data_IF_369087379187
#
_entry.id   IF_369087379187
#
_cell.length_a   1.000
_cell.length_b   1.000
_cell.length_c   1.000
_cell.angle_alpha   90.00
_cell.angle_beta   90.00
_cell.angle_gamma   90.00
#
_symmetry.space_group_name_H-M   'P 1'
#
loop_
_entity.id
_entity.type
_entity.pdbx_description
1 polymer ?
#
# COMPACT_ATOMS: atom_id res chain seq x y z
N UNK A 1 -5.87 21.26 7.46
CA UNK A 1 -5.26 20.57 8.55
C UNK A 1 -4.07 20.63 8.21
N UNK A 2 -3.07 19.88 9.70
CA UNK A 2 -1.79 19.79 9.72
C UNK A 2 -1.28 18.67 9.20
N UNK A 3 -0.19 18.77 8.72
CA UNK A 3 0.52 17.09 8.40
C UNK A 3 0.08 15.97 9.01
N UNK A 4 0.51 16.24 10.12
CA UNK A 4 -0.17 15.12 11.35
C UNK A 4 -1.50 14.55 10.98
N UNK A 5 -2.72 15.64 11.12
CA UNK A 5 -3.80 15.67 10.64
C UNK A 5 -4.11 14.58 9.45
N UNK A 6 -3.56 15.01 8.29
CA UNK A 6 -3.37 14.25 6.96
C UNK A 6 -3.23 13.19 7.36
N UNK A 7 -1.68 12.71 7.81
CA UNK A 7 -1.63 11.46 7.92
C UNK A 7 -2.59 10.72 9.05
N UNK A 8 -3.47 11.28 10.00
CA UNK A 8 -4.08 10.63 11.08
C UNK A 8 -5.36 10.02 10.70
N UNK A 9 -5.16 10.95 9.15
CA UNK A 9 -6.89 10.18 8.41
C UNK A 9 -6.79 9.20 7.50
N UNK A 10 -5.24 9.06 6.62
CA UNK A 10 -4.90 8.04 5.89
C UNK A 10 -4.68 6.96 7.13
N UNK A 11 -4.17 6.90 8.00
CA UNK A 11 -4.23 5.84 9.16
C UNK A 11 -5.24 5.24 9.18
N UNK A 12 -6.29 5.90 9.81
CA UNK A 12 -8.17 5.93 9.86
C UNK A 12 -8.54 5.04 8.88
N UNK A 13 -8.51 5.91 7.47
CA UNK A 13 -8.84 5.16 6.19
C UNK A 13 -8.19 3.46 5.75
N UNK A 14 -7.34 3.57 6.34
CA UNK A 14 -6.91 2.42 6.08
C UNK A 14 -6.87 0.98 7.05
N UNK A 15 -7.15 1.80 8.53
CA UNK A 15 -8.12 0.61 9.43
C UNK A 15 -9.56 0.52 8.85
N UNK A 16 -10.15 1.62 8.47
CA UNK A 16 -11.72 1.03 7.96
C UNK A 16 -11.75 0.48 6.90
N UNK A 17 -10.70 0.36 5.97
CA UNK A 17 -10.64 -0.64 4.71
C UNK A 17 -8.82 -2.04 4.75
N UNK A 18 -9.25 -2.09 5.80
CA UNK A 18 -8.38 -3.34 6.23
C UNK A 18 -8.91 -4.48 5.68
N UNK A 19 -8.32 -5.50 5.79
CA UNK A 19 -9.10 -7.36 5.73
C UNK A 19 -9.21 -7.63 7.29
N UNK A 20 -8.61 -7.16 7.90
CA UNK A 20 -8.78 -7.52 9.61
C UNK A 20 -10.03 -6.61 10.10
N UNK A 21 -10.50 -7.54 10.96
CA UNK A 21 -11.26 -6.69 11.33
C UNK A 21 -10.95 -5.59 12.79
N UNK A 22 -11.20 -4.83 12.54
CA UNK A 22 -11.24 -3.45 13.99
C UNK A 22 -10.18 -4.19 15.08
N UNK A 23 -11.45 -4.84 15.37
CA UNK A 23 -10.95 -4.90 16.97
C UNK A 23 -9.57 -6.38 16.76
N UNK A 24 -8.83 -6.83 16.01
CA UNK A 24 -7.80 -7.79 16.01
C UNK A 24 -6.57 -6.71 15.44
N UNK A 25 -6.88 -5.27 14.74
CA UNK A 25 -6.00 -4.64 14.65
C UNK A 25 -5.56 -4.28 16.46
N UNK A 26 -6.41 -3.89 16.93
CA UNK A 26 -6.50 -3.38 18.35
C UNK A 26 -5.82 -4.53 19.30
N UNK A 27 -6.31 -5.41 18.97
CA UNK A 27 -5.87 -6.37 20.06
C UNK A 27 -4.26 -6.90 19.38
N UNK A 28 -3.49 -6.56 18.01
CA UNK A 28 -2.50 -6.48 17.70
C UNK A 28 -1.42 -5.14 18.48
N UNK A 29 -2.26 -3.87 18.75
CA UNK A 29 -1.35 -2.96 19.46
C UNK A 29 -1.30 -3.23 20.67
N UNK A 30 -2.35 -3.45 21.50
CA UNK A 30 -2.38 -3.67 22.62
C UNK A 30 -0.98 -5.08 23.23
N UNK A 31 -1.01 -5.92 22.36
CA UNK A 31 0.13 -7.41 22.59
C UNK A 31 1.18 -6.25 22.31
N UNK A 32 1.89 -4.99 21.43
CA UNK A 32 2.53 -4.77 21.19
C UNK A 32 3.12 -3.71 22.46
N UNK A 33 2.11 -2.43 22.89
CA UNK A 33 1.86 -2.07 24.59
C UNK A 33 2.60 -3.00 25.49
N UNK A 34 1.86 -3.69 25.44
CA UNK A 34 2.44 -5.20 26.76
C UNK A 34 3.81 -6.06 26.05
N UNK A 35 4.70 -5.79 25.46
CA UNK A 35 5.89 -6.50 25.11
C UNK A 35 6.68 -4.97 25.81
N UNK A 36 5.99 -3.98 25.51
CA UNK A 36 7.31 -2.07 25.56
C UNK A 36 6.96 -2.34 27.04
N UNK A 37 6.24 -2.54 27.75
CA UNK A 37 6.04 -2.70 29.25
C UNK A 37 7.14 -3.29 30.15
N UNK A 38 7.12 -4.91 29.55
CA UNK A 38 8.25 -5.54 29.96
C UNK A 38 9.86 -5.44 29.21
N UNK A 39 9.80 -4.21 28.20
CA UNK A 39 11.08 -4.59 27.85
C UNK A 39 12.32 -3.50 29.41
N UNK A 40 13.34 -4.08 29.27
CA UNK A 40 15.06 -3.39 30.16
C UNK A 40 14.56 -2.02 30.02
N UNK A 41 14.56 -1.31 30.72
CA UNK A 41 15.12 0.77 30.13
C UNK A 41 15.75 0.51 29.25
N UNK A 42 16.98 0.23 28.98
CA UNK A 42 17.65 0.66 27.99
C UNK A 42 17.24 -0.22 26.60
N UNK A 43 16.36 -1.00 26.45
CA UNK A 43 15.78 -1.64 25.02
C UNK A 43 14.34 -0.19 24.85
N UNK A 44 13.75 0.39 25.72
CA UNK A 44 12.74 0.90 26.13
C UNK A 44 12.93 2.30 25.32
N UNK A 45 14.51 2.66 25.71
CA UNK A 45 14.99 4.18 25.12
C UNK A 45 15.04 3.92 23.29
N UNK A 46 15.34 2.60 22.66
CA UNK A 46 15.42 2.38 21.55
C UNK A 46 14.20 2.16 20.89
N UNK A 47 13.21 2.04 20.94
CA UNK A 47 11.97 1.27 20.76
C UNK A 47 11.13 2.43 20.46
N UNK A 48 10.82 1.85 19.21
CA UNK A 48 10.21 3.27 18.40
C UNK A 48 8.54 2.96 19.13
N UNK A 49 8.19 4.47 19.98
CA UNK A 49 6.72 4.09 20.17
C UNK A 49 5.79 4.51 19.10
N UNK A 50 6.30 4.90 18.43
CA UNK A 50 4.68 4.96 17.26
C UNK A 50 4.34 3.49 16.90
N UNK A 51 4.96 2.24 16.84
CA UNK A 51 4.64 1.08 16.99
C UNK A 51 3.30 0.59 18.05
N UNK A 52 3.52 1.33 19.10
CA UNK A 52 2.01 1.19 19.78
C UNK A 52 0.90 2.13 19.27
N UNK A 53 1.28 2.86 18.26
CA UNK A 53 -0.29 3.68 18.19
C UNK A 53 -0.36 3.55 16.27
N UNK A 54 0.38 3.29 15.23
CA UNK A 54 0.28 2.68 14.17
C UNK A 54 0.46 1.15 13.72
N UNK A 55 -0.39 0.98 13.46
CA UNK A 55 -0.67 -0.62 13.00
C UNK A 55 0.19 -0.63 11.47
N UNK A 56 0.22 0.22 10.90
CA UNK A 56 1.13 0.42 9.80
C UNK A 56 2.18 1.08 9.46
N UNK A 57 3.33 0.44 9.58
CA UNK A 57 4.76 1.13 10.64
C UNK A 57 5.51 1.08 9.42
N UNK A 58 5.14 0.79 7.77
CA UNK A 58 5.90 1.37 6.61
C UNK A 58 4.94 2.77 6.15
N UNK A 59 4.03 3.24 7.20
CA UNK A 59 4.08 4.76 6.44
C UNK A 59 4.25 5.46 8.06
N UNK A 60 4.70 7.03 7.41
CA UNK A 60 5.01 7.53 8.40
C UNK A 60 4.90 9.00 8.10
N UNK A 61 5.35 10.28 9.50
CA UNK A 61 5.57 11.17 9.16
C UNK A 61 7.88 11.28 9.24
N UNK A 62 8.14 11.81 7.98
CA UNK A 62 9.34 11.59 8.12
C UNK A 62 9.73 13.22 8.36
N UNK A 63 9.66 14.23 8.00
CA UNK A 63 9.71 15.36 8.41
C UNK A 63 8.45 16.27 8.52
N UNK A 64 8.73 17.29 9.43
CA UNK A 64 6.96 17.99 9.36
C UNK A 64 8.28 20.05 9.61
N UNK A 65 7.51 20.68 9.08
CA UNK A 65 7.87 21.56 8.83
C UNK A 65 6.73 22.72 9.42
N UNK A 66 6.18 22.37 10.65
CA UNK A 66 5.60 23.26 10.93
C UNK A 66 4.14 24.00 10.57
N UNK A 67 3.73 23.73 9.37
CA UNK A 67 2.52 24.05 8.86
C UNK A 67 1.12 23.83 9.27
N UNK A 68 0.51 25.13 9.93
CA UNK A 68 -0.39 24.78 10.63
C UNK A 68 -1.60 24.20 9.45
N UNK A 69 -1.94 24.77 8.24
CA UNK A 69 -2.90 24.80 7.78
C UNK A 69 -2.12 24.13 6.11
N UNK A 70 -2.32 23.23 5.98
CA UNK A 70 -1.91 22.85 4.43
C UNK A 70 -3.32 22.86 3.24
N UNK A 71 -2.45 23.80 2.61
CA UNK A 71 -3.76 24.24 1.43
C UNK A 71 -2.79 23.31 0.27
N UNK A 72 -2.11 22.83 -0.25
CA UNK A 72 -1.45 22.29 -1.68
C UNK A 72 -0.52 21.30 -1.16
N UNK A 73 -0.86 20.13 -1.82
CA UNK A 73 -0.06 18.80 -1.45
C UNK A 73 0.57 18.10 -3.27
N UNK A 74 1.54 18.47 -3.20
CA UNK A 74 2.30 17.78 -4.37
C UNK A 74 2.59 15.93 -3.68
N UNK A 75 1.85 14.97 -4.48
CA UNK A 75 1.93 13.55 -4.23
C UNK A 75 2.32 12.57 -5.27
N UNK A 76 3.05 11.65 -5.10
CA UNK A 76 3.84 10.93 -6.03
C UNK A 76 3.88 9.21 -5.42
N UNK A 77 3.80 8.40 -6.23
CA UNK A 77 3.87 6.91 -6.18
C UNK A 77 5.47 6.57 -5.46
N UNK A 78 6.72 7.22 -6.19
CA UNK A 78 7.56 7.32 -5.85
C UNK A 78 8.39 8.81 -5.42
N UNK A 79 8.80 8.90 -4.64
CA UNK A 79 9.13 10.22 -3.75
C UNK A 79 10.91 10.09 -3.58
N UNK A 80 11.72 10.90 -4.27
CA UNK A 80 12.70 10.94 -4.19
C UNK A 80 13.57 12.70 -3.83
N UNK A 81 15.02 12.55 -4.12
CA UNK A 81 15.25 14.15 -3.90
C UNK A 81 14.70 14.72 -5.22
N UNK A 82 15.08 14.48 -6.03
CA UNK A 82 14.38 14.81 -7.38
C UNK A 82 12.83 15.41 -7.03
N UNK A 83 11.98 14.86 -6.99
CA UNK A 83 10.52 15.80 -6.63
C UNK A 83 10.68 16.74 -5.52
N UNK A 84 11.32 16.50 -4.45
CA UNK A 84 11.59 17.46 -3.62
C UNK A 84 12.14 18.92 -4.30
N UNK A 85 12.89 18.40 -4.49
CA UNK A 85 13.99 19.71 -5.45
C UNK A 85 12.98 20.47 -6.51
N UNK A 86 11.78 19.77 -7.31
CA UNK A 86 10.49 20.00 -7.86
C UNK A 86 9.47 21.02 -7.14
N UNK A 87 9.75 20.20 -5.89
CA UNK A 87 8.29 20.80 -5.02
C UNK A 87 9.12 22.14 -4.76
N UNK A 88 10.24 22.89 -4.63
CA UNK A 88 10.72 23.93 -4.22
C UNK A 88 11.20 24.42 -4.92
N UNK A 89 11.40 24.13 -6.33
CA UNK A 89 11.57 25.22 -6.99
C UNK A 89 10.05 25.66 -7.99
N UNK A 90 8.87 25.03 -7.39
CA UNK A 90 7.65 25.28 -8.07
C UNK A 90 7.11 26.40 -6.81
N UNK A 91 7.63 26.33 -5.42
CA UNK A 91 7.41 26.92 -4.96
C UNK A 91 7.90 28.17 -5.18
N UNK A 92 9.44 27.96 -4.98
CA UNK A 92 10.15 29.28 -5.29
C UNK A 92 9.32 30.20 -6.66
N UNK A 93 8.87 29.86 -7.61
CA UNK A 93 8.46 30.48 -8.62
C UNK A 93 7.16 31.06 -8.93
N UNK A 94 6.20 30.41 -7.57
CA UNK A 94 5.23 30.88 -7.56
C UNK A 94 4.44 30.89 -6.00
N UNK A 95 5.20 31.73 -5.18
CA UNK A 95 4.41 31.51 -3.69
C UNK A 95 3.25 31.63 -3.27
N UNK A 96 2.47 31.95 -4.31
CA UNK A 96 0.82 31.64 -4.40
C UNK A 96 0.03 30.66 -4.78
N UNK A 97 1.60 29.29 -5.10
CA UNK A 97 1.10 27.83 -5.25
C UNK A 97 2.44 26.98 -4.65
N UNK A 98 2.55 27.32 -3.24
CA UNK A 98 3.46 26.67 -2.45
C UNK A 98 3.31 25.49 -2.14
N UNK A 99 4.33 24.50 -2.10
CA UNK A 99 4.15 22.84 -2.05
C UNK A 99 4.42 22.82 -0.64
N UNK A 100 3.07 23.25 0.33
CA UNK A 100 3.21 22.60 1.86
C UNK A 100 3.42 21.53 2.27
N UNK A 101 3.48 20.39 1.79
CA UNK A 101 3.66 18.79 1.66
C UNK A 101 3.69 18.06 0.59
N UNK A 102 4.93 17.20 0.81
CA UNK A 102 5.17 16.04 -0.20
C UNK A 102 4.54 14.59 0.58
N UNK A 103 3.86 13.93 -0.10
CA UNK A 103 3.05 12.66 0.08
C UNK A 103 4.06 11.75 -0.96
N UNK A 104 4.93 10.39 0.08
CA UNK A 104 4.86 9.11 -1.27
C UNK A 104 4.15 8.32 -0.96
N UNK A 105 3.60 7.59 -1.99
CA UNK A 105 3.05 6.53 -1.58
C UNK A 105 4.17 5.29 -1.11
N UNK A 106 5.56 4.72 -1.86
CA UNK A 106 6.37 3.88 -1.72
C UNK A 106 6.64 4.29 -0.26
N UNK A 107 8.01 3.34 0.63
CA UNK A 107 8.33 3.42 1.56
C UNK A 107 9.17 4.17 1.53
N UNK A 108 9.34 5.57 2.71
CA UNK A 108 11.25 5.61 2.61
C UNK A 108 11.25 6.09 3.79
N UNK A 109 12.54 6.31 4.46
CA UNK A 109 12.73 6.62 5.57
C UNK A 109 13.01 5.50 6.85
N UNK A 110 12.59 5.76 7.93
CA UNK A 110 12.36 4.63 8.70
C UNK A 110 11.30 3.48 8.62
N UNK A 111 10.16 4.18 7.56
CA UNK A 111 8.79 3.24 7.12
C UNK A 111 9.44 2.21 6.05
N UNK A 112 10.59 2.36 5.44
CA UNK A 112 11.03 1.56 4.31
C UNK A 112 12.40 0.53 5.07
N UNK A 113 12.67 1.13 6.14
CA UNK A 113 13.99 0.32 7.22
C UNK A 113 12.94 -0.76 7.90
N UNK A 114 11.63 -0.43 8.61
CA UNK A 114 10.45 -1.30 9.31
C UNK A 114 9.30 -1.82 8.62
N UNK A 115 9.56 -2.00 6.85
CA UNK A 115 8.87 -2.85 5.81
C UNK A 115 8.57 -4.12 6.08
N UNK A 116 9.60 -4.82 6.69
CA UNK A 116 9.39 -6.65 7.05
C UNK A 116 8.10 -6.08 8.02
N UNK A 117 8.44 -5.52 9.11
CA UNK A 117 7.55 -5.77 10.14
C UNK A 117 5.93 -5.79 9.75
N UNK A 118 5.52 -5.01 8.73
CA UNK A 118 3.97 -4.82 8.40
C UNK A 118 3.45 -6.49 7.48
N UNK A 119 4.59 -6.91 6.89
CA UNK A 119 4.10 -8.25 6.31
C UNK A 119 3.50 -8.85 7.26
N UNK A 120 3.63 -8.95 8.77
CA UNK A 120 2.56 -10.16 9.61
C UNK A 120 1.14 -9.62 9.06
N UNK A 121 0.74 -8.56 8.67
CA UNK A 121 -0.27 -9.01 8.11
C UNK A 121 -1.29 -9.60 7.46
N UNK A 122 0.11 -10.59 6.44
CA UNK A 122 -0.27 -10.96 5.24
C UNK A 122 -0.64 -12.41 5.81
N UNK A 123 -0.40 -12.88 7.02
CA UNK A 123 -0.63 -14.20 7.96
C UNK A 123 -2.20 -13.78 8.28
N UNK A 124 -2.56 -12.74 8.49
CA UNK A 124 -4.29 -12.69 8.82
C UNK A 124 -5.23 -12.39 7.44
N UNK A 125 -4.61 -11.86 6.40
CA UNK A 125 -5.19 -12.42 5.19
C UNK A 125 -5.48 -13.71 4.78
N UNK A 126 -3.84 -14.24 4.59
CA UNK A 126 -4.23 -15.86 4.24
C UNK A 126 -5.17 -16.70 5.11
N UNK A 127 -5.50 -16.82 6.35
CA UNK A 127 -6.21 -17.10 7.14
C UNK A 127 -7.52 -16.73 6.60
N UNK A 128 -8.09 -15.38 6.85
CA UNK A 128 -9.43 -15.48 5.74
C UNK A 128 -9.60 -15.70 4.37
N UNK A 129 -9.05 -16.38 3.47
CA UNK A 129 -9.09 -17.52 2.32
C UNK A 129 -8.78 -18.70 3.07
N UNK A 130 -8.74 -19.57 4.21
CA UNK A 130 -8.79 -20.46 4.40
C UNK A 130 -7.15 -21.47 4.84
N UNK A 131 -6.18 -20.39 4.34
CA UNK A 131 -4.64 -21.05 5.10
C UNK A 131 -4.67 -21.15 6.87
N UNK A 132 -4.38 -22.29 6.95
CA UNK A 132 -4.09 -22.34 8.53
C UNK A 132 -3.21 -21.44 9.04
N UNK A 133 -3.33 -20.42 10.41
CA UNK A 133 -2.94 -19.84 10.57
C UNK A 133 -1.12 -19.96 10.94
N UNK A 134 -1.04 -20.70 11.35
CA UNK A 134 0.17 -21.22 11.92
C UNK A 134 1.45 -21.64 10.70
N UNK A 135 0.35 -22.47 9.38
CA UNK A 135 0.78 -22.36 8.39
C UNK A 135 1.20 -21.40 7.03
N UNK A 136 0.65 -20.18 7.77
CA UNK A 136 0.29 -18.67 7.05
C UNK A 136 1.80 -18.11 7.97
N UNK A 137 1.72 -18.04 9.08
CA UNK A 137 2.79 -17.57 9.97
C UNK A 137 4.40 -17.98 9.90
N UNK A 138 4.17 -19.66 9.40
CA UNK A 138 5.36 -20.01 9.30
C UNK A 138 6.19 -19.79 7.91
N UNK A 139 5.46 -20.04 6.97
CA UNK A 139 5.59 -19.32 5.29
C UNK A 139 6.09 -17.74 5.40
N UNK A 140 5.10 -16.94 6.32
CA UNK A 140 5.44 -15.47 5.90
C UNK A 140 7.09 -15.28 7.10
N UNK A 141 6.92 -15.89 8.01
CA UNK A 141 8.15 -15.68 8.69
C UNK A 141 9.46 -15.67 8.34
N UNK A 142 9.55 -16.67 7.18
CA UNK A 142 10.65 -17.09 6.26
C UNK A 142 11.28 -15.52 5.50
N UNK A 143 9.96 -15.35 4.74
CA UNK A 143 9.90 -14.08 4.29
C UNK A 143 10.62 -12.76 4.92
N UNK A 144 9.63 -12.19 5.81
CA UNK A 144 9.77 -11.34 6.68
C UNK A 144 11.47 -11.72 6.60
N UNK A 145 11.61 -12.14 7.18
CA UNK A 145 13.52 -12.20 7.62
C UNK A 145 14.01 -12.13 6.40
N UNK A 146 13.26 -12.46 4.58
CA UNK A 146 14.45 -11.89 3.92
C UNK A 146 14.30 -10.58 3.49
N UNK A 147 13.10 -9.94 3.36
CA UNK A 147 12.94 -8.58 3.47
C UNK A 147 13.84 -7.80 4.05
N UNK A 148 13.59 -8.11 5.55
CA UNK A 148 14.65 -7.73 6.47
C UNK A 148 15.53 -7.48 6.31
N UNK A 149 16.27 -8.80 6.03
CA UNK A 149 18.01 -8.37 5.76
C UNK A 149 18.26 -7.72 4.06
N UNK A 150 17.04 -7.78 3.22
CA UNK A 150 16.97 -7.10 1.90
C UNK A 150 17.13 -5.30 2.23
N UNK A 151 16.72 -5.04 3.03
CA UNK A 151 15.77 -3.60 3.48
C UNK A 151 17.26 -2.82 4.33
N UNK A 152 17.89 -4.15 4.92
CA UNK A 152 18.88 -3.36 5.80
C UNK A 152 20.02 -2.32 6.23
N UNK A 153 20.48 -3.07 4.28
CA UNK A 153 22.05 -2.25 4.16
C UNK A 153 21.36 -0.97 2.96
N UNK A 154 20.15 -0.77 2.97
CA UNK A 154 19.41 0.18 1.95
C UNK A 154 20.14 1.82 2.61
N UNK A 155 20.64 2.73 2.15
CA UNK A 155 20.64 4.26 2.33
C UNK A 155 19.13 4.51 2.35
N UNK A 156 18.37 4.51 4.10
CA UNK A 156 16.99 5.00 4.06
C UNK A 156 16.68 6.69 3.93
N UNK A 157 17.32 7.32 4.76
CA UNK A 157 17.58 8.81 4.75
C UNK A 157 17.95 9.49 3.42
N UNK A 158 18.10 9.47 3.11
CA UNK A 158 18.42 9.84 1.89
C UNK A 158 17.66 11.36 1.31
N UNK A 159 16.02 10.82 1.04
CA UNK A 159 14.73 11.85 0.66
C UNK A 159 14.91 12.41 2.11
N UNK A 160 14.72 12.19 3.17
CA UNK A 160 14.53 12.40 4.44
C UNK A 160 14.95 13.03 4.60
N UNK A 161 16.61 13.56 4.52
CA UNK A 161 17.32 14.51 4.39
C UNK A 161 17.27 16.25 3.76
N UNK A 162 17.29 15.15 2.17
CA UNK A 162 16.56 16.59 1.20
C UNK A 162 15.26 17.12 1.45
N UNK A 163 14.24 16.63 2.62
CA UNK A 163 13.03 16.93 3.03
C UNK A 163 13.35 18.09 4.12
N UNK A 164 14.35 17.84 5.30
CA UNK A 164 14.79 18.58 5.87
C UNK A 164 15.51 20.27 5.49
N UNK A 165 16.38 19.85 4.57
CA UNK A 165 17.66 20.79 4.03
C UNK A 165 16.51 21.83 3.07
N UNK A 166 15.50 21.56 2.83
CA UNK A 166 14.59 21.88 2.25
C UNK A 166 13.30 22.60 2.97
N UNK A 167 13.11 22.41 3.97
CA UNK A 167 11.97 22.66 4.54
C UNK A 167 10.71 22.17 4.23
N UNK A 168 10.82 21.39 3.75
CA UNK A 168 9.18 20.63 3.04
C UNK A 168 8.81 19.58 3.81
N UNK A 169 7.45 19.55 4.41
CA UNK A 169 7.39 18.62 5.47
C UNK A 169 7.13 17.53 4.14
N UNK A 170 7.08 16.29 4.67
CA UNK A 170 7.26 15.10 3.60
C UNK A 170 6.74 13.65 4.61
N UNK A 171 5.85 12.83 4.02
CA UNK A 171 5.06 11.82 4.53
C UNK A 171 5.12 10.82 3.48
N UNK A 172 4.96 9.49 3.94
CA UNK A 172 4.81 8.54 2.92
C UNK A 172 3.61 7.57 3.90
N UNK A 173 2.54 6.93 2.96
CA UNK A 173 1.53 6.42 3.05
C UNK A 173 1.02 4.98 2.41
N UNK A 174 2.01 4.01 2.62
CA UNK A 174 1.91 2.73 1.99
C UNK A 174 0.56 1.78 2.24
N UNK A 175 0.82 0.67 3.32
CA UNK A 175 -0.18 -0.31 3.68
C UNK A 175 -1.44 0.40 3.58
N UNK A 176 -1.77 1.65 4.56
CA UNK A 176 -3.61 2.32 4.50
C UNK A 176 -3.70 2.20 2.89
N UNK A 177 -3.04 2.85 2.05
CA UNK A 177 -3.67 2.91 0.64
C UNK A 177 -3.38 1.59 0.04
N UNK A 178 -3.14 0.47 -0.05
CA UNK A 178 -3.31 -0.77 0.15
C UNK A 178 -4.78 -1.09 -0.10
N UNK A 179 -4.59 -0.89 1.25
CA UNK A 179 -5.83 -1.43 2.26
C UNK A 179 -7.02 -0.64 1.33
N UNK A 180 -7.16 0.39 0.61
CA UNK A 180 -7.92 1.26 -0.37
C UNK A 180 -8.45 0.55 -1.32
N UNK A 181 -7.29 0.55 -2.05
CA UNK A 181 -7.45 -0.58 -3.75
C UNK A 181 -7.46 -1.84 -3.14
N UNK A 182 -7.15 -2.29 -2.28
CA UNK A 182 -7.72 -3.90 -2.19
C UNK A 182 -9.08 -4.33 -2.04
N UNK A 183 -9.62 -3.05 -0.81
CA UNK A 183 -10.91 -2.78 -0.55
C UNK A 183 -12.15 -2.60 -1.81
N UNK A 184 -11.56 -1.92 -2.78
CA UNK A 184 -12.21 -1.25 -4.32
C UNK A 184 -11.99 -2.22 -4.90
N UNK A 185 -11.19 -2.79 -5.17
CA UNK A 185 -11.17 -4.16 -6.31
C UNK A 185 -12.00 -5.00 -5.64
N UNK A 186 -11.87 -6.14 -4.61
CA UNK A 186 -12.84 -7.33 -3.88
C UNK A 186 -14.38 -6.83 -4.26
N UNK A 187 -14.58 -5.20 -3.79
CA UNK A 187 -16.18 -4.85 -4.01
C UNK A 187 -16.26 -5.05 -5.57
N UNK A 188 -15.68 -4.00 -6.55
CA UNK A 188 -15.83 -4.27 -7.48
C UNK A 188 -15.83 -5.78 -8.24
N UNK A 189 -15.38 -6.86 -7.95
CA UNK A 189 -15.15 -8.25 -8.29
C UNK A 189 -16.51 -9.01 -7.67
N UNK A 190 -17.04 -8.78 -6.33
CA UNK A 190 -17.49 -8.86 -5.34
C UNK A 190 -18.94 -8.57 -6.46
N UNK A 191 -19.21 -7.48 -6.69
CA UNK A 191 -20.53 -6.76 -7.57
C UNK A 191 -20.44 -7.60 -8.83
N UNK A 192 -19.62 -7.70 -9.80
CA UNK A 192 -19.50 -8.33 -11.20
C UNK A 192 -19.69 -9.61 -11.47
N UNK A 193 -19.38 -10.07 -9.96
CA UNK A 193 -20.11 -11.68 -10.03
C UNK A 193 -18.64 -12.63 -11.19
N UNK A 194 -17.55 -12.54 -12.08
CA UNK A 194 -17.07 -13.05 -13.28
C UNK A 194 -17.12 -14.81 -12.85
N UNK A 195 -17.11 -15.22 -13.94
CA UNK A 195 -17.58 -17.02 -14.32
C UNK A 195 -16.43 -17.26 -14.86
N UNK A 196 -15.81 -16.37 -15.48
CA UNK A 196 -14.34 -16.61 -16.17
C UNK A 196 -13.05 -15.56 -16.06
N UNK A 197 -11.84 -16.12 -16.28
CA UNK A 197 -10.62 -15.20 -15.93
C UNK A 197 -10.70 -14.26 -16.67
N UNK A 198 -10.96 -13.89 -18.26
CA UNK A 198 -11.33 -13.09 -18.76
C UNK A 198 -12.38 -11.88 -18.68
N UNK A 199 -13.48 -12.45 -18.05
CA UNK A 199 -14.16 -11.62 -17.15
C UNK A 199 -13.35 -10.96 -15.81
N UNK A 200 -12.61 -11.04 -15.23
CA UNK A 200 -12.24 -10.58 -14.21
C UNK A 200 -11.54 -9.55 -15.09
N UNK A 201 -10.62 -9.57 -16.04
CA UNK A 201 -9.66 -8.49 -16.96
C UNK A 201 -10.77 -7.70 -17.09
N UNK A 202 -11.65 -7.94 -17.84
CA UNK A 202 -12.94 -6.84 -18.77
C UNK A 202 -13.20 -5.69 -17.36
N UNK A 203 -13.75 -6.65 -16.19
CA UNK A 203 -14.00 -5.64 -14.56
C UNK A 203 -13.19 -4.97 -14.42
N UNK A 204 -12.02 -5.11 -14.10
CA UNK A 204 -10.87 -4.60 -13.85
C UNK A 204 -10.50 -3.58 -15.12
N UNK A 205 -10.22 -3.57 -16.47
CA UNK A 205 -10.77 -2.23 -17.26
C UNK A 205 -11.80 -1.32 -17.73
N UNK A 206 -12.67 -1.57 -16.45
CA UNK A 206 -13.61 -0.46 -16.49
C UNK A 206 -13.13 0.49 -15.30
N UNK A 207 -12.18 0.15 -14.83
CA UNK A 207 -11.32 0.87 -13.79
C UNK A 207 -10.80 2.23 -14.79
N UNK A 208 -10.63 3.44 -14.36
CA UNK A 208 -10.26 4.33 -15.47
C UNK A 208 -8.74 4.29 -15.31
N UNK A 209 -8.06 4.26 -13.80
CA UNK A 209 -6.89 4.31 -13.75
C UNK A 209 -6.11 3.22 -14.36
N UNK A 210 -6.43 1.79 -14.38
CA UNK A 210 -6.25 0.46 -15.41
C UNK A 210 -6.12 0.84 -16.56
N UNK A 211 -7.59 1.04 -17.42
CA UNK A 211 -7.49 1.57 -18.46
C UNK A 211 -6.51 2.75 -19.02
N UNK A 212 -5.81 3.86 -18.22
CA UNK A 212 -5.00 4.64 -18.38
C UNK A 212 -3.97 3.97 -18.29
N UNK A 213 -3.47 3.00 -17.50
CA UNK A 213 -1.92 2.07 -17.41
C UNK A 213 -2.05 1.10 -18.83
N UNK A 214 -3.18 0.52 -19.06
CA UNK A 214 -3.42 0.12 -20.18
C UNK A 214 -2.79 0.32 -21.87
N UNK A 215 -2.82 1.62 -21.67
CA UNK A 215 -2.41 2.19 -22.89
C UNK A 215 -1.27 2.71 -22.76
N UNK A 216 -0.72 2.58 -22.22
CA UNK A 216 0.79 3.05 -21.39
C UNK A 216 1.17 1.52 -21.37
N UNK A 217 1.24 0.28 -21.65
CA UNK A 217 1.70 -0.54 -21.99
C UNK A 217 1.78 -1.76 -20.55
N UNK A 218 1.25 -1.00 -19.22
CA UNK A 218 1.31 -1.65 -17.90
C UNK A 218 -0.14 -1.78 -17.45
N UNK A 219 -1.24 -2.50 -18.20
CA UNK A 219 -2.21 -2.84 -17.83
C UNK A 219 -2.75 -3.88 -17.03
N UNK A 220 -4.03 -4.08 -16.85
CA UNK A 220 -4.06 -6.12 -16.34
C UNK A 220 -3.65 -6.67 -17.23
N UNK A 221 -3.03 -8.22 -16.68
CA UNK A 221 -2.70 -9.11 -17.70
C UNK A 221 -3.13 -10.18 -16.80
N UNK A 222 -2.86 -11.43 -17.65
CA UNK A 222 -3.02 -13.04 -17.74
C UNK A 222 -1.57 -13.05 -16.92
N UNK A 223 -1.23 -13.56 -15.92
CA UNK A 223 0.21 -14.22 -15.98
C UNK A 223 0.31 -15.71 -16.09
N UNK A 224 -0.56 -16.82 -15.31
CA UNK A 224 -0.44 -17.82 -15.49
C UNK A 224 -2.23 -18.06 -15.94
N UNK A 225 -2.66 -19.54 -16.44
CA UNK A 225 -4.14 -19.61 -16.50
C UNK A 225 -4.29 -19.46 -17.71
N UNK A 226 -5.66 -19.35 -18.14
CA UNK A 226 -6.24 -19.10 -19.42
C UNK A 226 -7.39 -18.01 -19.78
N UNK A 227 -7.84 -17.03 -20.51
CA UNK A 227 -9.08 -16.11 -20.22
C UNK A 227 -10.16 -17.46 -20.06
N UNK A 228 -10.53 -18.23 -21.01
CA UNK A 228 -11.67 -19.24 -20.65
C UNK A 228 -11.45 -19.95 -19.61
N UNK A 229 -10.60 -20.27 -18.34
CA UNK A 229 -10.77 -20.54 -17.65
C UNK A 229 -11.71 -20.72 -16.31
N UNK A 230 -12.46 -21.45 -15.79
CA UNK A 230 -13.57 -20.92 -14.64
C UNK A 230 -12.72 -20.21 -13.76
N UNK A 231 -13.19 -19.10 -12.95
CA UNK A 231 -12.18 -18.46 -11.75
C UNK A 231 -12.25 -19.33 -10.42
N UNK A 232 -13.21 -19.75 -10.06
CA UNK A 232 -12.94 -20.59 -8.79
C UNK A 232 -13.43 -19.53 -7.80
N UNK A 233 -12.65 -20.17 -6.80
CA UNK A 233 -12.86 -18.97 -5.58
C UNK A 233 -11.58 -17.57 -5.18
N UNK A 234 -12.16 -16.53 -5.52
CA UNK A 234 -10.88 -15.44 -6.20
C UNK A 234 -10.34 -15.06 -4.50
N UNK A 235 -8.98 -14.65 -4.58
CA UNK A 235 -8.41 -13.88 -3.41
C UNK A 235 -7.47 -12.76 -4.10
N UNK A 236 -7.34 -12.30 -3.02
CA UNK A 236 -6.63 -10.59 -3.37
C UNK A 236 -5.44 -10.86 -2.46
N UNK A 237 -4.63 -11.41 -2.22
CA UNK A 237 -3.83 -11.49 -1.66
C UNK A 237 -2.21 -11.13 -1.69
N UNK A 238 -2.26 -10.34 -2.75
CA UNK A 238 -0.71 -9.82 -3.00
C UNK A 238 -1.10 -8.32 -3.27
N UNK A 239 -1.97 -7.39 -2.51
CA UNK A 239 -2.36 -6.27 -2.89
C UNK A 239 -1.79 -5.41 -1.92
N UNK A 240 -2.07 -6.04 -0.23
CA UNK A 240 -1.81 -5.31 1.07
C UNK A 240 -0.55 -5.74 1.71
N UNK A 241 -0.04 -4.96 2.76
CA UNK A 241 0.84 -5.51 3.75
C UNK A 241 2.03 -5.58 3.36
N UNK A 242 2.70 -4.60 2.51
CA UNK A 242 4.24 -4.53 2.25
C UNK A 242 4.58 -5.11 0.99
N UNK A 243 5.57 -5.75 0.89
CA UNK A 243 5.83 -6.35 -0.27
C UNK A 243 5.55 -8.03 -0.85
N UNK A 244 5.74 -8.80 -1.63
CA UNK A 244 5.18 -10.01 -2.10
C UNK A 244 5.53 -11.16 -0.74
N UNK A 245 4.56 -11.49 -0.58
CA UNK A 245 4.76 -12.92 0.62
C UNK A 245 5.73 -13.98 0.10
N UNK A 246 5.28 -15.15 0.38
CA UNK A 246 6.49 -16.22 0.49
C UNK A 246 5.54 -17.38 -1.01
N UNK A 247 6.62 -17.80 -1.91
CA UNK A 247 5.88 -17.98 -2.91
C UNK A 247 5.59 -19.65 -3.42
N UNK A 248 6.09 -20.28 -2.00
CA UNK A 248 5.34 -21.38 -1.62
C UNK A 248 3.91 -21.54 -0.82
N UNK A 249 3.15 -20.27 -0.91
CA UNK A 249 2.11 -20.14 -0.67
C UNK A 249 0.77 -20.53 -1.34
N UNK A 250 1.46 -20.39 -2.61
CA UNK A 250 0.30 -20.90 -3.77
C UNK A 250 -0.48 -22.20 -2.85
N UNK A 251 0.51 -23.30 -3.11
CA UNK A 251 -0.06 -24.40 -3.53
C UNK A 251 -1.27 -24.25 -1.83
N UNK A 252 -0.91 -23.63 -0.82
CA UNK A 252 -2.08 -23.84 0.58
C UNK A 252 -3.10 -23.31 0.20
N UNK A 253 -3.01 -22.49 -0.68
CA UNK A 253 -4.00 -21.48 -1.29
C UNK A 253 -5.09 -22.26 -2.26
N UNK A 254 -4.40 -23.14 -3.18
CA UNK A 254 -5.34 -24.20 -4.35
C UNK A 254 -5.65 -25.22 -2.75
N UNK A 255 -5.01 -25.76 -2.17
CA UNK A 255 -5.44 -26.26 -1.09
C UNK A 255 -6.78 -25.99 -0.22
N UNK A 256 -6.93 -24.93 -0.33
CA UNK A 256 -7.81 -24.08 0.78
C UNK A 256 -9.17 -23.81 -0.46
N UNK A 257 -8.83 -24.10 -1.48
CA UNK A 257 -10.24 -23.67 -2.59
C UNK A 257 -9.91 -22.93 -4.03
N UNK A 258 -8.92 -21.67 -3.48
CA UNK A 258 -8.53 -20.90 -4.44
C UNK A 258 -8.14 -21.24 -5.79
N UNK A 259 -9.09 -20.66 -6.89
CA UNK A 259 -8.68 -21.21 -8.24
C UNK A 259 -8.01 -19.54 -8.89
N UNK A 260 -8.13 -18.51 -8.48
CA UNK A 260 -7.82 -17.36 -8.98
C UNK A 260 -7.10 -16.33 -7.92
N UNK A 261 -6.00 -15.95 -8.22
CA UNK A 261 -5.27 -14.52 -7.51
C UNK A 261 -5.51 -13.47 -8.40
N UNK A 262 -6.15 -11.98 -7.46
CA UNK A 262 -5.75 -11.11 -8.38
C UNK A 262 -4.61 -10.20 -7.42
N UNK A 263 -3.60 -9.76 -8.21
CA UNK A 263 -2.45 -9.26 -7.38
C UNK A 263 -2.38 -7.94 -8.43
N UNK A 264 -0.95 -6.84 -7.47
CA UNK A 264 -0.60 -5.86 -8.70
C UNK A 264 0.83 -6.38 -9.04
N UNK A 265 1.57 -7.27 -8.91
CA UNK A 265 3.00 -7.54 -9.49
C UNK A 265 3.39 -8.90 -8.91
N UNK A 266 4.03 -10.11 -9.69
CA UNK A 266 4.30 -11.10 -9.32
C UNK A 266 6.11 -11.25 -9.63
N UNK A 267 6.87 -12.06 -8.88
CA UNK A 267 8.06 -12.42 -9.52
C UNK A 267 7.97 -14.12 -10.15
N UNK A 268 8.79 -14.37 -10.93
CA UNK A 268 9.11 -15.37 -11.67
C UNK A 268 9.11 -16.67 -11.14
N UNK A 269 9.47 -16.43 -9.80
CA UNK A 269 9.92 -18.08 -8.95
C UNK A 269 7.81 -17.68 -8.31
N UNK A 270 7.28 -16.82 -7.95
CA UNK A 270 5.33 -16.89 -7.73
C UNK A 270 4.77 -17.25 -8.69
N UNK A 271 5.34 -16.72 -10.23
CA UNK A 271 4.67 -17.34 -11.62
C UNK A 271 4.98 -18.80 -11.56
N UNK A 272 5.94 -19.39 -11.49
CA UNK A 272 6.24 -20.59 -11.55
C UNK A 272 5.12 -21.85 -10.47
N UNK A 273 5.28 -21.29 -9.34
CA UNK A 273 4.42 -21.97 -8.21
C UNK A 273 3.25 -21.77 -8.28
N UNK A 274 2.46 -20.35 -8.54
CA UNK A 274 1.07 -20.64 -9.04
C UNK A 274 0.64 -21.59 -10.20
N UNK A 275 1.51 -21.64 -10.68
CA UNK A 275 1.17 -22.41 -12.43
C UNK A 275 1.35 -23.89 -11.63
N UNK A 276 2.28 -24.41 -10.95
CA UNK A 276 2.14 -25.70 -10.77
C UNK A 276 0.88 -25.91 -9.82
N UNK A 277 0.47 -24.30 -8.82
CA UNK A 277 -0.58 -25.29 -8.06
C UNK A 277 -1.98 -25.38 -8.82
N UNK A 278 -1.83 -24.64 -10.40
CA UNK A 278 -2.95 -24.73 -11.04
C UNK A 278 -3.97 -23.48 -11.32
N UNK A 279 -3.39 -22.29 -10.47
CA UNK A 279 -3.57 -21.28 -9.59
C UNK A 279 -3.75 -20.16 -10.81
N UNK A 280 -5.14 -19.56 -11.41
CA UNK A 280 -4.98 -18.63 -12.49
C UNK A 280 -4.11 -17.23 -12.08
N UNK A 281 -3.60 -16.55 -12.45
CA UNK A 281 -2.74 -15.00 -11.91
C UNK A 281 -3.41 -13.88 -12.86
N UNK A 282 -4.08 -13.37 -12.24
CA UNK A 282 -4.41 -11.40 -13.02
C UNK A 282 -3.71 -10.72 -12.37
N UNK A 283 -2.63 -9.99 -13.00
CA UNK A 283 -1.79 -8.76 -12.47
C UNK A 283 -2.31 -7.94 -13.24
N UNK A 284 -3.39 -6.85 -12.23
CA UNK A 284 -4.06 -5.74 -12.28
C UNK A 284 -2.85 -4.31 -13.03
N UNK A 285 -2.17 -4.42 -12.24
CA UNK A 285 -0.67 -3.67 -12.46
C UNK A 285 -0.53 -2.85 -11.14
N UNK A 286 0.59 -2.52 -10.77
CA UNK A 286 1.24 -2.04 -9.20
C UNK A 286 0.46 -0.41 -9.63
N UNK A 287 1.65 0.30 -9.86
CA UNK A 287 1.46 1.74 -10.29
C UNK A 287 0.84 1.77 -10.28
N UNK A 288 -0.68 1.79 -11.01
CA UNK A 288 -2.10 1.81 -11.22
C UNK A 288 -3.07 1.33 -10.09
N UNK A 289 -2.58 0.04 -9.20
CA UNK A 289 -3.46 0.12 -8.51
C UNK A 289 -3.17 1.01 -6.89
N UNK A 290 -2.03 1.51 -6.77
CA UNK A 290 -1.28 2.69 -5.89
C UNK A 290 -2.19 3.87 -6.25
N UNK A 291 -1.89 3.85 -7.44
CA UNK A 291 -2.99 5.26 -8.01
C UNK A 291 -4.67 5.00 -7.60
N UNK A 292 -5.13 3.88 -7.47
CA UNK A 292 -6.55 4.26 -7.48
C UNK A 292 -6.90 4.50 -5.70
N UNK A 293 -5.47 3.23 -4.77
CA UNK A 293 -5.79 3.37 -3.33
C UNK A 293 -5.52 5.50 -3.10
N UNK A 294 -4.54 5.91 -3.91
CA UNK A 294 -4.33 7.18 -3.44
C UNK A 294 -5.26 8.17 -3.80
N UNK A 295 -5.98 8.06 -5.04
CA UNK A 295 -7.19 8.52 -5.46
C UNK A 295 -8.16 8.44 -4.09
N UNK A 296 -8.47 7.62 -3.75
CA UNK A 296 -9.62 7.39 -3.25
C UNK A 296 -8.93 8.33 -1.44
N UNK A 297 -8.07 7.98 -1.36
CA UNK A 297 -7.53 9.12 0.39
C UNK A 297 -7.34 10.80 -0.84
N UNK A 298 -7.28 11.21 -1.71
CA UNK A 298 -6.88 12.36 -2.07
C UNK A 298 -8.23 12.87 -2.54
N UNK A 299 -9.09 12.08 -3.15
CA UNK A 299 -10.65 12.75 -3.12
C UNK A 299 -11.15 13.38 -1.21
N UNK A 300 -10.39 12.66 -0.57
CA UNK A 300 -10.71 13.24 1.09
C UNK A 300 -10.26 14.37 1.44
N UNK A 301 -8.95 14.42 0.68
CA UNK A 301 -8.02 16.05 1.54
C UNK A 301 -8.98 17.38 -0.01
N UNK A 302 -9.18 16.84 -1.20
CA UNK A 302 -9.89 17.50 -2.30
C UNK A 302 -10.92 18.44 -1.53
N UNK A 303 -12.17 17.15 -0.66
CA UNK A 303 -13.42 17.66 0.03
C UNK A 303 -13.09 18.82 1.07
N UNK A 304 -11.76 18.99 1.38
CA UNK A 304 -11.77 19.84 2.21
C UNK A 304 -11.28 20.88 1.73
N UNK A 305 -11.10 21.04 0.80
CA UNK A 305 -9.95 22.24 -0.06
C UNK A 305 -8.40 22.43 -0.09
N UNK A 306 -7.72 21.15 -0.20
CA UNK A 306 -6.88 20.64 -0.36
C UNK A 306 -6.40 20.79 -1.85
N UNK A 307 -5.50 21.76 -2.95
CA UNK A 307 -5.02 21.10 -3.89
C UNK A 307 -3.64 19.98 -3.95
N UNK A 308 -4.57 19.20 -4.96
CA UNK A 308 -3.41 18.10 -5.31
C UNK A 308 -2.61 18.17 -6.27
N UNK A 309 -0.92 18.13 -5.91
CA UNK A 309 -0.23 18.29 -7.50
C UNK A 309 0.35 16.82 -7.71
N UNK A 310 -0.46 16.04 -8.96
CA UNK A 310 0.04 14.20 -8.80
C UNK A 310 1.64 14.58 -9.54
N UNK A 311 2.58 14.26 -9.34
CA UNK A 311 3.42 13.79 -9.88
C UNK A 311 4.49 12.08 -9.68
N UNK A 312 5.05 11.45 -10.35
CA UNK A 312 6.01 10.24 -10.08
C UNK A 312 5.00 9.19 -10.32
N UNK A 313 4.37 9.26 -10.96
CA UNK A 313 4.04 7.82 -11.29
C UNK A 313 1.76 8.01 -11.26
N UNK A 314 1.93 8.71 -10.30
CA UNK A 314 0.57 8.90 -9.59
C UNK A 314 -0.43 9.33 -10.72
N UNK A 315 -1.28 8.63 -11.21
CA UNK A 315 -2.67 8.82 -12.19
C UNK A 315 -3.79 9.30 -11.63
N UNK A 316 -3.94 10.70 -12.09
CA UNK A 316 -5.20 11.69 -10.94
C UNK A 316 -6.29 11.39 -11.29
N UNK A 317 -7.28 10.42 -10.45
CA UNK A 317 -8.43 10.49 -11.10
C UNK A 317 -9.44 10.86 -9.91
N UNK A 318 -10.17 11.97 -10.45
CA UNK A 318 -10.72 12.03 -9.06
C UNK A 318 -12.00 12.30 -9.29
N UNK A 319 -13.10 11.27 -7.91
CA UNK A 319 -14.50 10.97 -7.74
C UNK A 319 -15.30 12.39 -7.08
N UNK A 320 -14.52 13.10 -6.86
CA UNK A 320 -15.16 14.29 -6.14
C UNK A 320 -15.89 14.96 -7.44
N UNK A 321 -17.67 14.93 -7.21
CA UNK A 321 -18.47 15.64 -7.83
C UNK A 321 -18.44 17.04 -7.76
N UNK A 322 -17.68 17.99 -8.54
CA UNK A 322 -17.99 19.17 -8.46
C UNK A 322 -19.27 19.37 -8.07
N UNK A 323 -19.45 20.27 -7.33
CA UNK A 323 -20.42 20.96 -6.99
C UNK A 323 -20.61 22.52 -7.89
N UNK A 324 -21.17 22.08 -8.90
CA UNK A 324 -21.55 23.23 -9.61
C UNK A 324 -22.42 24.11 -9.28
#
# INVERSE_FOLDING_TARGET
MTTQQIFNLAIEMGIANDFRPRIRIEKHLKRIRGKYEKLPKDEKKLFDKKKMENPYIDSGVHFDAGIKNVKRVMVGIDIDSAEMMIARYLSNHNPKKEIDLVIAHHPIGKALADLSDVMHLQADVLEQYGVPINIAEGLMKIRIDEVSRGVNPINHFKVVNTAEMLNISLINIHTPIDNLVAKFVKTKIDKDQPEYVGDILQSLLQIPEYREATKNGSGPVLFTGSPDNRVGKIALTEITGGTEGNAKIYEKLAMAGIGTIIGMHQSEEHRKEAEKAHINIVIAGHISSDSIGMNLFLDELEKKGIEIVPCSGLTRVSRVKNKK
#
